data_IF_620226594872
#
_entry.id   IF_620226594872
#
_cell.length_a   1.000
_cell.length_b   1.000
_cell.length_c   1.000
_cell.angle_alpha   90.00
_cell.angle_beta   90.00
_cell.angle_gamma   90.00
#
_symmetry.space_group_name_H-M   'P 1'
#
loop_
_entity.id
_entity.type
_entity.pdbx_description
1 polymer ?
#
# COMPACT_ATOMS: atom_id res chain seq x y z
N UNK A 1 -5.69 17.63 13.57
CA UNK A 1 -7.33 18.29 13.36
C UNK A 1 -7.99 17.66 14.93
N UNK A 2 -7.16 16.77 15.26
CA UNK A 2 -8.16 16.20 16.42
C UNK A 2 -7.38 16.46 18.13
N UNK A 3 -6.31 17.29 17.90
CA UNK A 3 -6.00 17.97 19.02
C UNK A 3 -6.75 19.38 19.25
N UNK A 4 -6.76 19.76 18.12
CA UNK A 4 -8.28 21.05 17.71
C UNK A 4 -9.62 20.42 18.74
N UNK A 5 -9.93 19.04 18.40
CA UNK A 5 -11.08 18.60 18.97
C UNK A 5 -10.94 18.45 20.44
N UNK A 6 -10.07 18.06 21.08
CA UNK A 6 -9.65 18.56 22.53
C UNK A 6 -10.08 19.51 23.59
N UNK A 7 -8.87 20.69 22.67
CA UNK A 7 -9.84 21.98 23.09
C UNK A 7 -10.59 22.83 22.69
N UNK A 8 -11.50 22.17 21.18
CA UNK A 8 -12.85 22.83 21.39
C UNK A 8 -13.80 21.79 22.46
N UNK A 9 -13.59 20.55 22.40
CA UNK A 9 -14.23 20.29 23.99
C UNK A 9 -14.29 20.77 25.35
N UNK A 10 -12.37 21.21 25.56
CA UNK A 10 -12.54 21.91 26.93
C UNK A 10 -12.95 23.65 26.87
N UNK A 11 -12.65 24.02 25.61
CA UNK A 11 -13.93 25.17 25.32
C UNK A 11 -15.22 25.22 25.68
N UNK A 12 -16.35 23.94 24.70
CA UNK A 12 -17.55 23.92 25.52
C UNK A 12 -17.53 23.62 26.85
N UNK A 13 -16.61 22.79 27.42
CA UNK A 13 -16.97 22.35 28.57
C UNK A 13 -16.84 23.51 29.76
N UNK A 14 -15.36 24.76 29.36
CA UNK A 14 -15.96 25.97 29.71
C UNK A 14 -17.35 26.31 30.09
N UNK A 15 -17.74 26.81 28.53
CA UNK A 15 -18.89 27.48 28.29
C UNK A 15 -20.17 26.83 29.72
N UNK A 16 -20.23 25.33 29.12
CA UNK A 16 -20.70 24.53 29.90
C UNK A 16 -21.13 24.86 31.25
N UNK A 17 -20.04 25.16 31.78
CA UNK A 17 -19.72 25.50 33.24
C UNK A 17 -19.83 26.63 33.88
N UNK A 18 -19.71 27.43 32.70
CA UNK A 18 -20.10 29.01 33.12
C UNK A 18 -21.41 29.15 33.11
N UNK A 19 -22.61 28.49 32.22
CA UNK A 19 -23.98 28.38 32.33
C UNK A 19 -24.53 28.01 33.58
N UNK A 20 -24.03 26.80 33.81
CA UNK A 20 -24.43 25.82 35.27
C UNK A 20 -24.00 26.96 36.65
N UNK A 21 -22.87 27.89 36.53
CA UNK A 21 -22.53 28.42 37.43
C UNK A 21 -23.34 29.80 37.64
N UNK A 22 -23.83 30.57 36.17
CA UNK A 22 -24.80 31.63 36.29
C UNK A 22 -26.29 30.66 36.69
N UNK A 23 -26.54 29.66 36.35
CA UNK A 23 -27.81 29.03 36.30
C UNK A 23 -27.96 28.94 38.36
N UNK A 24 -26.93 28.26 38.63
CA UNK A 24 -27.19 27.94 40.10
C UNK A 24 -26.71 29.35 41.05
N UNK A 25 -26.19 30.51 40.42
CA UNK A 25 -25.74 31.81 41.05
C UNK A 25 -27.44 32.48 41.36
N UNK A 26 -28.23 32.02 39.90
CA UNK A 26 -29.66 32.71 40.11
C UNK A 26 -30.92 31.99 40.65
N UNK A 27 -30.50 30.69 40.76
CA UNK A 27 -31.62 30.01 41.64
C UNK A 27 -31.12 30.35 42.95
N UNK A 28 -30.23 30.48 43.69
CA UNK A 28 -30.11 30.20 44.98
C UNK A 28 -30.37 31.75 45.27
N UNK A 29 -30.43 33.02 44.18
CA UNK A 29 -30.95 34.65 44.59
C UNK A 29 -30.10 35.15 45.01
N UNK A 30 -28.77 34.93 44.60
CA UNK A 30 -27.57 35.82 44.78
C UNK A 30 -26.86 37.13 43.88
N UNK A 31 -26.66 37.80 44.73
CA UNK A 31 -26.35 39.04 44.22
C UNK A 31 -25.34 38.68 42.71
N UNK A 32 -24.98 39.54 41.54
CA UNK A 32 -23.71 39.40 41.27
C UNK A 32 -23.10 40.52 41.42
N UNK A 33 -21.83 39.85 42.44
CA UNK A 33 -21.02 40.19 43.04
C UNK A 33 -19.24 39.82 42.70
N UNK A 34 -18.46 39.98 42.67
CA UNK A 34 -17.20 40.17 42.70
C UNK A 34 -16.61 38.65 42.88
N UNK A 35 -17.56 37.89 43.43
CA UNK A 35 -17.05 36.27 43.76
C UNK A 35 -17.53 35.45 43.09
N UNK A 36 -18.95 36.61 42.20
CA UNK A 36 -19.31 35.24 40.89
C UNK A 36 -18.75 35.89 39.53
N UNK A 37 -17.82 36.43 39.48
CA UNK A 37 -16.57 36.70 38.30
C UNK A 37 -15.25 36.19 38.34
N UNK A 38 -14.79 35.69 39.93
CA UNK A 38 -14.02 34.99 40.34
C UNK A 38 -14.63 33.74 39.92
N UNK A 39 -15.40 32.96 39.95
CA UNK A 39 -16.02 31.85 40.06
C UNK A 39 -16.41 31.50 38.40
N UNK A 40 -16.61 32.71 37.79
CA UNK A 40 -16.50 32.26 36.38
C UNK A 40 -15.91 32.49 35.63
N UNK A 41 -14.37 32.35 36.28
CA UNK A 41 -13.01 33.15 35.99
C UNK A 41 -12.00 31.73 35.55
N UNK A 42 -12.63 30.85 37.14
CA UNK A 42 -12.40 29.79 37.09
C UNK A 42 -12.95 28.75 36.70
N UNK A 43 -14.02 29.32 36.02
CA UNK A 43 -14.56 27.69 35.41
C UNK A 43 -14.47 27.98 33.99
N UNK A 44 -14.82 29.32 33.74
CA UNK A 44 -13.69 29.14 32.31
C UNK A 44 -12.17 28.40 32.07
N UNK A 45 -11.29 28.80 33.22
CA UNK A 45 -10.23 28.55 33.21
C UNK A 45 -9.80 26.83 33.17
N UNK A 46 -11.04 26.20 34.17
CA UNK A 46 -11.05 24.68 34.33
C UNK A 46 -11.37 23.96 32.87
N UNK A 47 -11.94 24.59 31.84
CA UNK A 47 -11.98 23.72 31.30
C UNK A 47 -10.94 24.00 29.74
N UNK A 48 -10.46 24.79 30.02
CA UNK A 48 -8.62 24.96 29.65
C UNK A 48 -7.72 24.09 29.58
N UNK A 49 -7.83 24.35 31.31
CA UNK A 49 -6.47 23.27 32.04
C UNK A 49 -6.99 21.97 31.78
N UNK A 50 -8.36 21.60 32.14
CA UNK A 50 -8.45 20.11 31.85
C UNK A 50 -8.25 19.51 30.36
N UNK A 51 -8.23 20.48 29.12
CA UNK A 51 -7.70 20.08 27.68
C UNK A 51 -6.37 19.78 28.11
N UNK A 52 -5.18 20.92 28.46
CA UNK A 52 -4.19 20.86 28.29
C UNK A 52 -3.54 19.71 29.46
N UNK A 53 -4.44 19.27 30.81
CA UNK A 53 -3.97 17.98 31.45
C UNK A 53 -4.24 16.78 30.99
N UNK A 54 -5.52 16.50 30.17
CA UNK A 54 -5.66 15.46 29.09
C UNK A 54 -4.50 15.18 28.12
N UNK A 55 -4.59 16.32 27.47
CA UNK A 55 -3.56 16.45 26.26
C UNK A 55 -2.22 16.08 26.55
N UNK A 56 -1.33 16.34 28.18
CA UNK A 56 -0.29 16.18 28.76
C UNK A 56 -0.35 14.59 28.71
N UNK A 57 -1.47 14.39 29.46
CA UNK A 57 -1.50 12.91 29.88
C UNK A 57 -1.92 11.79 28.74
N UNK A 58 -2.80 11.79 27.92
CA UNK A 58 -2.33 10.76 26.49
C UNK A 58 -1.41 9.57 26.67
N UNK A 59 -0.46 10.75 26.28
CA UNK A 59 1.14 9.90 25.93
C UNK A 59 1.08 8.93 27.02
N UNK A 60 1.68 9.50 28.67
CA UNK A 60 1.57 8.68 29.57
C UNK A 60 0.92 7.73 29.37
N UNK A 61 -0.37 7.63 28.86
CA UNK A 61 -1.49 6.17 29.51
C UNK A 61 -1.48 5.78 27.71
N UNK A 62 -1.15 5.88 27.07
CA UNK A 62 -0.69 4.97 26.05
C UNK A 62 0.68 3.82 25.83
N UNK A 63 1.74 5.09 26.61
CA UNK A 63 2.94 4.61 27.40
C UNK A 63 2.80 2.70 28.01
N UNK A 64 1.64 3.59 28.79
CA UNK A 64 1.36 2.78 29.92
C UNK A 64 0.65 1.30 29.68
N UNK A 65 -0.45 1.48 28.44
CA UNK A 65 -1.32 0.68 28.28
C UNK A 65 -1.04 -0.17 26.91
N UNK A 66 -0.02 0.55 26.63
CA UNK A 66 0.45 -0.15 25.10
C UNK A 66 -0.89 0.30 23.88
N UNK A 67 -1.53 1.59 24.34
CA UNK A 67 -2.78 1.32 23.38
C UNK A 67 -2.64 2.61 22.49
N UNK A 68 -2.86 2.10 20.98
CA UNK A 68 -2.61 3.32 19.83
C UNK A 68 -4.33 4.27 19.85
N UNK A 69 -3.92 5.49 19.70
CA UNK A 69 -4.79 6.14 19.86
C UNK A 69 -4.93 6.68 18.37
N UNK A 70 -6.49 7.35 18.08
CA UNK A 70 -6.17 7.82 16.66
C UNK A 70 -5.43 8.97 16.14
N UNK A 71 -5.03 9.77 17.60
CA UNK A 71 -4.18 10.74 17.53
C UNK A 71 -2.71 10.10 17.59
N UNK A 72 -2.59 8.99 17.69
CA UNK A 72 -1.27 8.46 17.05
C UNK A 72 -1.08 7.95 16.19
N UNK A 73 -2.16 7.64 15.50
CA UNK A 73 -2.73 6.82 14.18
C UNK A 73 -2.32 7.84 13.16
N UNK A 74 -3.14 8.78 13.64
CA UNK A 74 -2.85 10.42 12.40
C UNK A 74 -1.29 10.55 12.60
N UNK A 75 -0.64 11.12 13.05
CA UNK A 75 0.80 11.27 13.68
C UNK A 75 1.96 10.29 12.55
N UNK A 76 1.15 9.10 13.00
CA UNK A 76 1.61 7.92 12.01
C UNK A 76 1.29 7.86 10.56
N UNK A 77 0.01 8.47 10.11
CA UNK A 77 -0.66 8.53 8.82
C UNK A 77 0.44 9.55 7.77
N UNK A 78 1.18 10.60 8.23
CA UNK A 78 1.93 11.49 7.88
C UNK A 78 2.92 10.84 7.42
N UNK A 79 3.10 11.00 5.83
CA UNK A 79 4.10 10.69 4.92
C UNK A 79 6.21 10.86 5.04
N UNK A 80 5.82 11.92 5.29
CA UNK A 80 7.02 12.43 5.95
C UNK A 80 7.68 12.08 7.33
N UNK A 81 7.06 10.77 7.94
CA UNK A 81 7.84 9.79 9.27
C UNK A 81 8.53 9.64 8.86
N UNK A 82 10.05 9.87 9.34
CA UNK A 82 11.10 9.26 9.60
C UNK A 82 11.41 8.08 8.63
N UNK A 83 10.31 6.81 9.44
CA UNK A 83 10.50 5.57 9.18
C UNK A 83 9.76 5.27 7.52
N UNK A 84 9.06 6.35 7.17
CA UNK A 84 7.87 6.04 5.86
C UNK A 84 9.15 6.21 4.93
N UNK A 85 9.67 7.82 5.19
CA UNK A 85 10.75 8.22 4.37
C UNK A 85 12.27 7.20 3.59
N UNK A 86 12.20 6.65 5.06
CA UNK A 86 13.77 5.49 4.97
C UNK A 86 13.08 4.77 3.85
N UNK A 87 11.70 4.23 3.98
CA UNK A 87 11.31 3.20 3.16
C UNK A 87 10.93 3.52 1.94
N UNK A 88 10.57 4.82 2.10
CA UNK A 88 10.94 5.41 0.37
C UNK A 88 11.80 5.25 -0.42
N UNK A 89 13.14 6.07 0.46
CA UNK A 89 14.24 5.91 -0.55
C UNK A 89 15.01 4.68 -0.46
N UNK A 90 15.37 3.53 0.44
CA UNK A 90 15.76 2.25 -0.09
C UNK A 90 14.62 1.34 -0.29
N UNK A 91 13.60 1.05 0.09
CA UNK A 91 12.68 0.24 -0.63
C UNK A 91 11.20 1.34 -1.41
N UNK A 92 11.64 1.93 -2.32
CA UNK A 92 10.38 2.67 -3.37
C UNK A 92 9.63 1.89 -4.03
N UNK A 93 9.55 0.56 -4.13
CA UNK A 93 8.88 -0.51 -4.57
C UNK A 93 7.50 -0.72 -3.91
N UNK A 94 8.26 -1.06 -2.66
CA UNK A 94 7.57 -1.60 -1.18
C UNK A 94 6.54 -0.49 -1.00
N UNK A 95 7.43 0.67 -0.47
CA UNK A 95 6.44 2.27 -0.49
C UNK A 95 5.57 1.93 -1.45
N UNK A 96 5.47 2.69 -2.46
CA UNK A 96 4.01 2.14 -3.33
C UNK A 96 3.13 1.50 -4.02
N UNK A 97 3.94 -0.12 -3.16
CA UNK A 97 2.80 -1.14 -2.75
C UNK A 97 2.22 -0.87 -1.67
N UNK A 98 2.70 -0.70 -0.15
CA UNK A 98 2.25 -0.30 0.91
C UNK A 98 0.93 0.71 1.05
N UNK A 99 1.35 2.01 0.11
CA UNK A 99 0.46 2.70 -0.20
C UNK A 99 -0.73 2.55 -1.02
N UNK A 100 -0.97 1.19 -1.93
CA UNK A 100 -1.66 1.27 -2.59
C UNK A 100 -2.76 0.11 -1.63
N UNK A 101 -2.05 -0.55 -1.18
CA UNK A 101 -2.38 -1.39 0.31
C UNK A 101 -3.38 -0.58 1.18
N UNK A 102 -2.66 0.54 1.15
CA UNK A 102 -3.58 1.63 2.15
C UNK A 102 -5.09 1.83 1.82
N UNK A 103 -4.60 2.44 0.76
CA UNK A 103 -6.15 3.24 0.16
C UNK A 103 -7.30 1.64 -0.06
N UNK A 104 -6.30 0.30 -0.42
CA UNK A 104 -8.03 -0.48 -0.91
C UNK A 104 -8.26 -0.89 0.35
N UNK A 105 -7.57 -0.78 1.66
CA UNK A 105 -7.96 -1.33 3.10
C UNK A 105 -8.85 -0.59 3.82
N UNK A 106 -8.43 1.02 3.58
CA UNK A 106 -9.00 1.91 3.81
C UNK A 106 -10.72 2.36 3.92
N UNK A 107 -10.94 1.91 2.34
CA UNK A 107 -12.24 1.93 1.70
C UNK A 107 -13.06 0.15 2.11
N UNK A 108 -12.21 -0.80 1.94
CA UNK A 108 -12.62 -1.99 2.44
C UNK A 108 -13.22 -2.00 3.76
N UNK A 109 -12.27 -1.36 4.77
CA UNK A 109 -12.75 -1.20 6.21
C UNK A 109 -13.93 -0.30 6.35
N UNK A 110 -13.98 0.78 5.90
CA UNK A 110 -15.16 1.76 5.90
C UNK A 110 -16.46 0.61 5.06
N UNK A 111 -16.46 0.26 4.40
CA UNK A 111 -17.86 -0.50 3.99
C UNK A 111 -18.01 -1.83 4.59
N UNK A 112 -17.20 -2.39 5.67
CA UNK A 112 -17.47 -3.28 6.67
C UNK A 112 -17.97 -3.27 8.28
N UNK A 113 -17.68 -1.43 7.96
CA UNK A 113 -17.42 -0.85 9.73
C UNK A 113 -16.52 -1.55 10.57
N UNK A 114 -15.03 -1.31 9.99
CA UNK A 114 -13.85 -2.04 10.81
C UNK A 114 -13.44 -0.57 11.08
N UNK A 115 -12.19 -0.35 11.36
CA UNK A 115 -11.61 1.20 12.01
C UNK A 115 -10.60 1.33 10.60
N UNK A 116 -11.31 2.20 9.53
CA UNK A 116 -10.17 2.36 8.41
C UNK A 116 -9.21 2.95 8.45
N UNK A 117 -8.56 4.44 9.62
CA UNK A 117 -7.65 5.02 10.35
C UNK A 117 -6.76 3.79 10.20
N UNK A 118 -6.94 2.83 11.25
CA UNK A 118 -5.76 1.70 11.39
C UNK A 118 -5.37 0.90 10.56
N UNK A 119 -6.54 0.74 9.91
CA UNK A 119 -6.08 -0.67 8.34
C UNK A 119 -5.55 0.44 7.87
N UNK A 120 -5.22 1.83 7.20
CA UNK A 120 -4.90 2.46 6.74
C UNK A 120 -3.38 2.42 7.09
N UNK A 121 -2.93 2.98 8.40
CA UNK A 121 -2.06 3.32 8.35
C UNK A 121 -0.88 2.09 8.50
N UNK A 122 -1.43 0.97 9.46
CA UNK A 122 -1.21 -0.35 9.16
C UNK A 122 -0.26 -0.67 8.22
N UNK A 123 -1.52 -1.09 6.88
CA UNK A 123 -0.63 -1.52 5.44
C UNK A 123 0.31 -0.28 5.35
N UNK A 124 0.74 1.14 5.72
CA UNK A 124 1.73 1.61 5.69
C UNK A 124 3.26 1.31 5.78
N UNK A 125 3.12 0.59 7.37
CA UNK A 125 4.35 0.00 7.95
C UNK A 125 4.40 -1.37 7.83
N UNK A 126 3.13 -2.36 7.32
CA UNK A 126 3.07 -4.14 7.29
C UNK A 126 4.60 -4.82 6.65
N UNK A 127 5.06 -3.86 5.62
CA UNK A 127 6.06 -4.18 5.01
C UNK A 127 7.87 -3.47 4.98
N UNK A 128 7.50 -2.85 6.15
CA UNK A 128 9.07 -2.04 6.52
C UNK A 128 10.00 -2.49 6.52
N UNK A 129 9.96 -4.05 7.19
CA UNK A 129 11.32 -5.48 7.45
C UNK A 129 11.82 -5.39 6.21
N UNK A 130 11.39 -4.59 4.45
CA UNK A 130 12.13 -5.19 3.57
C UNK A 130 13.24 -3.98 3.43
N UNK A 131 12.64 -2.84 3.90
CA UNK A 131 14.55 -2.26 3.99
C UNK A 131 15.82 -2.69 3.96
N UNK A 132 15.81 -4.02 5.35
CA UNK A 132 16.99 -4.66 5.16
C UNK A 132 17.53 -5.22 4.17
N UNK A 133 16.45 -5.52 3.34
CA UNK A 133 16.78 -6.29 2.27
C UNK A 133 16.23 -6.24 1.00
N UNK A 134 16.61 -5.35 0.08
CA UNK A 134 15.07 -4.36 -1.04
C UNK A 134 15.17 -5.26 -1.77
N UNK A 135 16.71 -5.65 -2.33
CA UNK A 135 16.61 -6.15 -3.63
C UNK A 135 16.41 -7.60 -3.93
N UNK A 136 15.85 -8.27 -2.89
CA UNK A 136 15.23 -9.62 -2.49
C UNK A 136 13.64 -9.31 -2.80
N UNK A 137 13.03 -8.38 -2.97
CA UNK A 137 11.63 -8.05 -3.18
C UNK A 137 11.32 -7.20 -4.74
N UNK A 138 10.43 -8.40 -5.26
CA UNK A 138 10.65 -8.00 -6.75
C UNK A 138 10.04 -6.84 -7.28
N UNK A 139 9.46 -6.20 -6.24
CA UNK A 139 8.97 -4.73 -6.26
C UNK A 139 9.85 -3.72 -6.64
N UNK A 140 11.23 -4.12 -5.56
CA UNK A 140 11.89 -2.92 -5.83
C UNK A 140 13.07 -3.54 -6.87
N UNK A 141 12.53 -4.56 -7.50
CA UNK A 141 13.77 -5.24 -9.00
C UNK A 141 13.27 -4.94 -10.19
N UNK A 142 14.08 -3.90 -10.69
CA UNK A 142 12.96 -3.27 -12.34
C UNK A 142 13.51 -4.60 -12.62
N UNK A 143 14.22 -3.78 -13.94
CA UNK A 143 14.92 -5.13 -15.22
C UNK A 143 15.52 -5.96 -14.42
N UNK A 144 16.64 -5.38 -13.88
CA UNK A 144 17.54 -6.22 -12.92
C UNK A 144 17.32 -7.77 -12.58
N UNK A 145 18.44 -8.44 -12.81
CA UNK A 145 18.36 -9.84 -12.40
C UNK A 145 18.08 -10.32 -10.80
N UNK A 146 17.27 -11.20 -10.81
CA UNK A 146 16.71 -11.93 -9.61
C UNK A 146 17.87 -12.43 -8.82
N UNK A 147 18.26 -12.18 -7.85
CA UNK A 147 18.67 -12.72 -6.93
C UNK A 147 17.83 -14.04 -5.93
N UNK A 148 17.09 -14.26 -6.25
CA UNK A 148 16.62 -15.60 -5.92
C UNK A 148 16.49 -16.79 -6.89
N UNK A 149 17.29 -16.16 -8.17
CA UNK A 149 17.97 -17.28 -9.31
C UNK A 149 18.95 -18.32 -8.61
N UNK A 150 19.32 -17.53 -8.03
CA UNK A 150 21.29 -18.33 -7.79
C UNK A 150 21.09 -18.53 -5.95
N UNK A 151 19.62 -18.75 -5.47
CA UNK A 151 19.58 -19.34 -4.38
C UNK A 151 18.12 -20.87 -4.02
N UNK A 152 19.02 -21.15 -2.93
CA UNK A 152 18.40 -22.69 -2.84
C UNK A 152 16.26 -22.28 -2.61
N UNK A 153 15.55 -23.00 -2.83
CA UNK A 153 14.19 -22.61 -2.28
C UNK A 153 14.18 -22.20 -1.38
N UNK A 154 14.66 -23.38 -0.14
CA UNK A 154 14.34 -22.97 1.25
C UNK A 154 15.35 -21.76 1.85
N UNK A 155 16.35 -21.51 1.25
CA UNK A 155 17.48 -19.79 1.63
C UNK A 155 16.41 -18.97 1.37
N UNK A 156 15.66 -18.89 -0.15
CA UNK A 156 14.71 -17.57 -0.36
C UNK A 156 13.50 -17.63 0.16
N UNK A 157 12.97 -18.86 1.30
CA UNK A 157 12.08 -18.68 1.90
C UNK A 157 12.30 -18.26 3.32
N UNK A 158 13.49 -18.33 3.94
CA UNK A 158 13.90 -18.10 5.13
C UNK A 158 14.33 -16.64 5.04
N UNK A 159 14.84 -15.86 3.81
CA UNK A 159 14.84 -14.67 3.59
C UNK A 159 14.02 -13.41 3.43
N UNK A 160 12.81 -14.27 2.76
CA UNK A 160 11.60 -13.50 2.92
C UNK A 160 10.70 -13.74 3.98
N UNK A 161 10.88 -14.90 5.05
CA UNK A 161 10.33 -14.67 6.20
C UNK A 161 10.74 -13.91 7.44
N UNK A 162 12.27 -13.71 6.94
CA UNK A 162 13.31 -12.42 7.72
C UNK A 162 12.56 -11.07 7.67
N UNK A 163 11.98 -10.62 6.35
CA UNK A 163 10.78 -9.43 6.61
C UNK A 163 10.38 -9.33 8.06
N UNK A 164 8.83 -10.32 8.08
CA UNK A 164 8.30 -10.11 9.59
C UNK A 164 9.28 -9.51 10.78
N UNK A 165 10.26 -10.18 11.23
CA UNK A 165 11.17 -10.35 12.02
C UNK A 165 11.78 -8.79 12.25
N UNK A 166 12.41 -8.71 10.89
CA UNK A 166 13.16 -7.33 11.03
C UNK A 166 12.16 -6.17 11.00
N UNK A 167 10.67 -6.44 10.13
CA UNK A 167 10.02 -5.23 10.12
C UNK A 167 9.44 -5.14 12.16
N UNK A 168 9.31 -5.86 12.79
CA UNK A 168 8.97 -5.45 14.11
C UNK A 168 10.07 -5.08 14.98
N UNK A 169 11.50 -5.46 14.74
CA UNK A 169 12.43 -4.95 15.11
C UNK A 169 12.07 -2.83 15.20
N UNK A 170 12.32 -2.92 13.69
CA UNK A 170 12.44 -1.52 13.16
C UNK A 170 10.77 -0.90 14.01
N UNK A 171 10.00 -1.49 13.74
CA UNK A 171 8.52 -1.41 14.57
C UNK A 171 8.70 -0.56 15.91
N UNK A 172 9.57 -1.56 16.77
CA UNK A 172 9.27 -1.29 18.36
C UNK A 172 10.62 -0.06 18.33
N UNK A 173 11.72 0.17 17.70
CA UNK A 173 12.56 1.34 17.70
C UNK A 173 11.78 2.53 17.24
N UNK A 174 11.04 2.38 16.44
CA UNK A 174 10.49 4.10 16.47
C UNK A 174 9.09 3.74 17.22
N UNK A 175 8.77 3.07 18.27
CA UNK A 175 7.64 2.80 18.73
C UNK A 175 6.03 3.13 18.40
N UNK A 176 6.28 2.38 17.13
CA UNK A 176 4.55 2.58 16.64
C UNK A 176 3.67 1.81 16.63
N UNK A 177 3.27 1.06 17.72
CA UNK A 177 2.93 0.61 18.92
C UNK A 177 2.26 -0.97 18.92
N UNK A 178 1.83 -1.22 19.90
CA UNK A 178 1.48 -2.69 19.23
C UNK A 178 0.37 -3.23 18.31
N UNK A 179 -0.96 -2.60 17.69
CA UNK A 179 -1.61 -2.55 17.01
C UNK A 179 -0.79 -2.91 15.12
N UNK A 180 0.41 -1.71 15.15
CA UNK A 180 1.05 -1.86 13.78
C UNK A 180 2.16 -3.18 13.71
N UNK A 181 2.51 -3.20 14.84
CA UNK A 181 3.29 -4.38 15.17
C UNK A 181 2.80 -5.87 14.88
N UNK A 182 2.03 -6.11 15.45
CA UNK A 182 0.86 -7.06 15.23
C UNK A 182 0.53 -7.11 13.91
N UNK A 183 0.05 -6.56 13.16
CA UNK A 183 -0.15 -6.70 11.69
C UNK A 183 1.26 -7.00 10.66
N UNK A 184 2.08 -5.97 11.64
CA UNK A 184 3.57 -6.79 10.63
C UNK A 184 3.78 -8.33 11.36
N UNK A 185 3.26 -9.02 12.05
CA UNK A 185 3.64 -10.30 12.33
C UNK A 185 2.55 -11.32 11.75
N UNK A 186 1.25 -10.20 11.45
CA UNK A 186 -0.11 -11.03 11.03
C UNK A 186 -0.31 -11.46 9.65
N UNK A 187 -0.06 -10.10 8.58
CA UNK A 187 -0.09 -9.79 7.84
C UNK A 187 -0.21 -11.03 6.30
N UNK A 188 0.82 -11.84 6.68
CA UNK A 188 1.16 -13.15 5.63
C UNK A 188 0.45 -14.50 6.75
N UNK A 189 0.04 -14.32 7.75
CA UNK A 189 -0.53 -15.38 8.73
C UNK A 189 0.36 -16.74 8.16
N UNK A 190 -0.28 -17.55 8.32
CA UNK A 190 0.69 -19.14 8.05
C UNK A 190 0.66 -19.52 6.77
N UNK A 191 0.38 -19.08 5.69
CA UNK A 191 0.42 -18.65 4.44
C UNK A 191 1.68 -19.56 3.67
N UNK A 192 1.15 -20.10 2.63
CA UNK A 192 2.71 -20.91 2.16
C UNK A 192 3.30 -20.13 0.95
N UNK A 193 4.25 -20.04 0.71
CA UNK A 193 5.26 -19.50 -0.29
C UNK A 193 5.36 -20.18 -1.46
N UNK A 194 4.04 -20.69 -1.92
CA UNK A 194 4.11 -21.72 -3.04
C UNK A 194 4.98 -21.61 -4.48
N UNK A 195 5.55 -20.08 -4.80
CA UNK A 195 6.59 -21.08 -5.74
C UNK A 195 7.79 -21.27 -5.71
N UNK A 196 8.00 -20.72 -3.83
CA UNK A 196 9.90 -21.90 -3.40
C UNK A 196 9.02 -23.21 -3.26
N UNK A 197 8.33 -23.45 -2.63
CA UNK A 197 7.51 -24.31 -2.37
C UNK A 197 7.29 -25.87 -3.25
N UNK A 198 6.73 -25.06 -4.41
CA UNK A 198 6.73 -25.74 -5.75
C UNK A 198 7.95 -26.14 -6.68
N UNK A 199 9.27 -25.45 -6.82
CA UNK A 199 10.16 -25.21 -7.05
C UNK A 199 11.08 -26.36 -6.20
N UNK A 200 10.83 -26.38 -5.03
CA UNK A 200 11.95 -27.16 -4.28
C UNK A 200 11.01 -28.90 -4.49
N UNK A 201 9.83 -28.59 -4.15
CA UNK A 201 9.09 -29.95 -4.87
C UNK A 201 9.75 -30.74 -6.38
N UNK A 202 9.94 -29.95 -7.14
CA UNK A 202 10.28 -30.34 -8.42
C UNK A 202 12.00 -30.66 -8.45
N UNK A 203 12.32 -29.98 -7.44
CA UNK A 203 13.78 -30.10 -7.46
C UNK A 203 14.50 -32.05 -6.58
N UNK A 204 13.59 -32.56 -6.19
CA UNK A 204 13.57 -33.52 -5.37
C UNK A 204 12.47 -34.84 -6.52
N UNK A 205 13.65 -35.94 -6.03
CA UNK A 205 12.59 -36.84 -6.54
C UNK A 205 11.62 -37.46 -5.19
N UNK A 206 10.43 -37.23 -5.73
CA UNK A 206 9.36 -37.80 -4.66
C UNK A 206 9.37 -38.91 -4.22
N UNK A 207 10.09 -40.18 -4.33
CA UNK A 207 10.09 -41.44 -4.52
C UNK A 207 11.63 -41.63 -3.22
N UNK A 208 12.10 -40.26 -2.86
CA UNK A 208 13.52 -40.28 -1.88
C UNK A 208 13.15 -39.67 -0.89
N UNK A 209 12.36 -38.27 -1.22
CA UNK A 209 12.63 -37.28 -0.41
C UNK A 209 11.30 -36.57 -0.32
N UNK A 210 10.64 -36.36 0.51
CA UNK A 210 9.12 -35.48 0.48
C UNK A 210 9.68 -33.94 1.40
N UNK A 211 9.27 -33.06 0.44
CA UNK A 211 9.45 -31.92 0.88
C UNK A 211 8.52 -31.08 1.86
N UNK A 212 8.82 -31.36 2.85
CA UNK A 212 7.65 -30.23 4.17
C UNK A 212 6.68 -28.98 3.78
N UNK A 213 6.20 -28.68 4.53
CA UNK A 213 5.22 -27.41 3.40
C UNK A 213 5.50 -26.61 4.63
N UNK A 214 5.49 -27.20 5.87
CA UNK A 214 6.04 -26.33 7.20
C UNK A 214 6.92 -25.38 7.00
N UNK A 215 7.93 -25.72 6.16
CA UNK A 215 9.63 -25.14 6.03
C UNK A 215 9.45 -23.68 4.72
N UNK A 216 7.83 -23.64 4.38
CA UNK A 216 7.70 -22.76 3.40
C UNK A 216 6.39 -21.76 3.32
N UNK A 217 5.98 -21.95 5.03
CA UNK A 217 4.73 -21.47 5.87
C UNK A 217 5.60 -20.11 6.68
N UNK A 218 4.80 -19.01 6.25
CA UNK A 218 4.73 -17.88 7.37
C UNK A 218 4.70 -18.67 8.44
N UNK A 219 5.50 -17.99 9.46
CA UNK A 219 5.85 -18.74 11.24
C UNK A 219 4.15 -17.85 11.61
N UNK A 220 3.46 -16.92 11.20
CA UNK A 220 2.12 -16.65 12.01
C UNK A 220 2.63 -15.55 13.14
N UNK A 221 1.09 -15.22 13.75
CA UNK A 221 0.12 -16.07 13.71
C UNK A 221 -0.31 -15.79 12.70
N UNK A 222 -2.10 -16.39 12.67
CA UNK A 222 -2.93 -16.13 11.29
C UNK A 222 -3.78 -14.22 12.06
N UNK A 223 -4.16 -13.46 11.27
CA UNK A 223 -5.04 -12.34 11.19
C UNK A 223 -5.74 -12.44 12.66
N UNK A 224 -5.45 -11.76 13.83
CA UNK A 224 -6.14 -12.07 15.01
C UNK A 224 -7.13 -11.09 14.43
N UNK A 225 -7.24 -9.56 13.93
CA UNK A 225 -8.43 -8.48 13.62
C UNK A 225 -9.12 -8.88 12.50
N UNK A 226 -10.18 -7.69 12.22
CA UNK A 226 -10.70 -7.46 11.05
C UNK A 226 -9.42 -6.60 9.93
N UNK A 227 -8.86 -5.75 10.48
CA UNK A 227 -7.90 -4.94 9.99
C UNK A 227 -6.71 -5.98 9.32
N UNK A 228 -6.19 -6.62 10.39
CA UNK A 228 -5.20 -7.00 9.80
C UNK A 228 -5.27 -8.34 8.37
N UNK A 229 -6.54 -8.68 8.49
CA UNK A 229 -7.00 -9.67 7.30
C UNK A 229 -7.40 -9.14 6.38
N UNK A 230 -7.78 -7.71 6.36
CA UNK A 230 -8.27 -6.49 5.25
C UNK A 230 -6.91 -6.39 4.30
N UNK A 231 -5.92 -6.02 5.49
CA UNK A 231 -3.79 -6.20 4.95
C UNK A 231 -3.66 -7.63 4.57
N UNK A 232 -3.86 -8.18 4.72
CA UNK A 232 -3.48 -9.97 4.11
C UNK A 232 -4.04 -10.24 2.73
N UNK A 233 -5.56 -9.78 2.64
CA UNK A 233 -6.26 -9.66 1.25
C UNK A 233 -5.75 -8.79 0.66
N UNK A 234 -5.81 -7.51 0.78
CA UNK A 234 -5.08 -6.66 -0.17
C UNK A 234 -3.80 -6.58 -0.37
N UNK A 235 -2.52 -7.03 0.48
CA UNK A 235 -1.37 -7.88 -0.06
C UNK A 235 -1.48 -8.18 -1.28
N UNK A 236 -2.68 -9.32 -0.60
CA UNK A 236 -2.65 -10.69 -1.46
C UNK A 236 -2.70 -10.44 -3.43
N UNK A 237 -3.95 -9.58 -3.35
CA UNK A 237 -4.85 -9.47 -4.10
C UNK A 237 -3.95 -7.99 -5.36
N UNK A 238 -3.21 -7.02 -4.34
CA UNK A 238 -2.32 -5.89 -5.05
C UNK A 238 -1.12 -6.61 -5.82
N UNK A 239 -0.74 -7.76 -4.95
CA UNK A 239 0.78 -7.86 -5.73
C UNK A 239 0.15 -9.50 -6.78
N UNK A 240 -0.74 -9.76 -6.68
CA UNK A 240 -1.52 -10.54 -7.71
C UNK A 240 -1.40 -9.39 -8.99
N UNK A 241 -2.37 -8.17 -9.15
CA UNK A 241 -2.87 -7.46 -9.58
C UNK A 241 -1.42 -7.15 -10.32
N UNK A 242 -0.28 -7.06 -10.35
CA UNK A 242 0.47 -6.45 -10.81
C UNK A 242 1.20 -7.06 -12.16
N UNK A 243 0.91 -8.73 -12.15
CA UNK A 243 1.05 -9.67 -12.95
C UNK A 243 0.02 -10.23 -13.84
N UNK A 244 -1.34 -9.31 -13.80
CA UNK A 244 -2.47 -9.24 -14.78
C UNK A 244 -2.29 -8.96 -15.92
N UNK A 245 -2.04 -9.38 -16.90
CA UNK A 245 -1.91 -8.88 -18.23
C UNK A 245 -3.37 -8.66 -19.10
N UNK A 246 -3.55 -7.42 -19.58
CA UNK A 246 -4.66 -6.40 -20.06
C UNK A 246 -5.90 -6.82 -19.26
N UNK A 247 -5.84 -5.63 -17.67
CA UNK A 247 -6.14 -6.04 -16.56
C UNK A 247 -8.34 -5.20 -16.99
N UNK A 248 -8.92 -5.98 -17.94
CA UNK A 248 -10.28 -5.98 -17.85
C UNK A 248 -10.81 -5.63 -16.74
N UNK A 249 -11.84 -5.14 -16.73
CA UNK A 249 -12.84 -5.39 -15.17
C UNK A 249 -13.19 -6.71 -14.86
N UNK A 250 -13.23 -7.67 -16.01
CA UNK A 250 -14.08 -8.87 -15.57
C UNK A 250 -12.87 -9.77 -15.10
N UNK A 251 -11.61 -9.38 -15.93
CA UNK A 251 -10.19 -10.26 -15.19
C UNK A 251 -9.86 -9.87 -13.71
N UNK A 252 -10.18 -8.29 -13.54
CA UNK A 252 -9.64 -8.18 -11.94
C UNK A 252 -10.75 -8.51 -10.60
N UNK A 253 -12.08 -8.57 -11.62
CA UNK A 253 -13.44 -9.36 -10.56
C UNK A 253 -12.82 -10.88 -10.46
N UNK A 254 -12.57 -11.58 -11.74
CA UNK A 254 -12.47 -12.87 -11.23
C UNK A 254 -11.32 -13.22 -10.43
N UNK A 255 -9.97 -12.30 -10.57
CA UNK A 255 -8.85 -12.29 -9.77
C UNK A 255 -8.72 -12.07 -8.42
N UNK A 256 -9.67 -11.11 -7.85
CA UNK A 256 -9.76 -10.41 -6.73
C UNK A 256 -10.44 -11.95 -6.33
N UNK A 257 -11.87 -12.12 -6.41
CA UNK A 257 -13.00 -13.52 -6.12
C UNK A 257 -11.97 -14.93 -5.68
N UNK A 258 -10.97 -15.13 -6.72
CA UNK A 258 -10.27 -16.22 -6.55
C UNK A 258 -8.93 -16.09 -5.33
N UNK A 259 -8.56 -14.96 -5.16
CA UNK A 259 -7.56 -14.58 -4.14
C UNK A 259 -8.14 -14.94 -2.51
N UNK A 260 -9.36 -14.00 -2.79
CA UNK A 260 -10.16 -13.93 -1.17
C UNK A 260 -10.25 -15.33 -1.11
N UNK A 261 -10.94 -16.05 -1.88
CA UNK A 261 -11.55 -17.42 -1.70
C UNK A 261 -10.73 -19.01 -1.46
N UNK A 262 -9.35 -18.04 -1.94
CA UNK A 262 -7.72 -19.51 -1.98
C UNK A 262 -7.39 -19.62 -0.16
N UNK A 263 -7.39 -17.69 0.80
CA UNK A 263 -6.86 -17.10 1.44
C UNK A 263 -8.29 -17.99 2.44
N UNK A 264 -9.33 -17.87 2.22
CA UNK A 264 -10.61 -18.52 3.10
C UNK A 264 -10.67 -20.06 3.06
N UNK A 265 -10.39 -20.63 1.96
CA UNK A 265 -10.08 -22.37 1.76
C UNK A 265 -8.84 -22.40 2.82
N UNK A 266 -7.95 -22.03 2.67
CA UNK A 266 -6.63 -21.78 3.51
C UNK A 266 -6.94 -21.78 5.30
N UNK A 267 -7.65 -21.37 5.89
CA UNK A 267 -8.17 -21.17 6.69
C UNK A 267 -7.39 -19.99 7.55
N UNK A 268 -6.72 -19.32 6.52
CA UNK A 268 -6.62 -17.86 6.53
C UNK A 268 -7.08 -16.72 7.77
N UNK A 269 -8.25 -17.19 7.69
CA UNK A 269 -9.44 -15.94 8.52
C UNK A 269 -10.01 -16.74 10.00
N UNK A 270 -9.76 -17.97 10.07
CA UNK A 270 -10.61 -18.51 11.35
C UNK A 270 -10.06 -17.88 12.42
N UNK A 271 -9.51 -17.16 12.78
CA UNK A 271 -8.34 -16.49 13.82
C UNK A 271 -9.30 -14.58 14.07
N UNK A 272 -9.99 -14.32 13.27
CA UNK A 272 -10.57 -12.78 12.82
C UNK A 272 -12.19 -12.81 12.60
N UNK A 273 -12.46 -12.30 12.99
CA UNK A 273 -14.38 -11.72 12.99
C UNK A 273 -14.55 -11.39 11.95
N UNK A 274 -14.05 -11.77 10.34
CA UNK A 274 -14.72 -11.80 9.54
C UNK A 274 -15.95 -12.66 9.03
N UNK A 275 -16.85 -12.15 8.46
CA UNK A 275 -18.28 -12.62 7.93
C UNK A 275 -18.08 -12.62 6.20
N UNK A 276 -18.80 -14.02 6.09
CA UNK A 276 -19.14 -14.56 4.53
C UNK A 276 -19.40 -13.11 3.63
N UNK A 277 -20.51 -12.13 4.63
CA UNK A 277 -21.21 -10.95 3.86
C UNK A 277 -19.40 -9.89 3.67
N UNK A 278 -18.67 -10.08 4.76
CA UNK A 278 -17.61 -8.98 4.53
C UNK A 278 -16.75 -9.01 3.55
N UNK A 279 -16.36 -10.89 3.39
CA UNK A 279 -15.75 -10.91 1.83
C UNK A 279 -16.35 -10.77 1.17
N UNK A 280 -17.34 -10.72 0.93
CA UNK A 280 -18.22 -9.66 -0.50
C UNK A 280 -18.09 -8.22 -0.30
N UNK A 281 -18.17 -7.78 0.36
CA UNK A 281 -17.98 -6.25 0.17
C UNK A 281 -16.73 -6.06 -0.01
N UNK A 282 -15.51 -6.42 1.17
CA UNK A 282 -14.21 -6.29 0.81
C UNK A 282 -13.93 -6.14 -0.85
N UNK A 283 -14.51 -7.84 -1.73
CA UNK A 283 -14.23 -7.90 -2.74
C UNK A 283 -14.41 -6.74 -3.80
N UNK A 284 -16.03 -6.34 -3.30
CA UNK A 284 -16.40 -5.15 -4.45
C UNK A 284 -15.86 -4.27 -4.24
N UNK A 285 -15.09 -3.90 -3.19
CA UNK A 285 -14.32 -2.40 -2.92
C UNK A 285 -12.91 -2.53 -3.56
N UNK A 286 -12.12 -3.82 -3.22
CA UNK A 286 -11.17 -3.68 -4.11
C UNK A 286 -10.43 -3.50 -5.30
N UNK A 287 -12.43 -4.69 -5.84
CA UNK A 287 -12.74 -4.48 -7.67
C UNK A 287 -12.87 -3.12 -8.24
N UNK A 288 -13.73 -2.22 -7.33
CA UNK A 288 -14.06 -0.83 -7.62
C UNK A 288 -12.39 -0.36 -7.46
N UNK A 289 -11.60 -0.73 -6.76
CA UNK A 289 -10.26 0.30 -6.94
C UNK A 289 -9.37 0.02 -7.51
N UNK A 290 -9.37 -1.12 -7.79
CA UNK A 290 -8.25 -1.87 -8.76
C UNK A 290 -8.45 -1.32 -10.36
N UNK A 291 -9.84 -1.44 -10.61
CA UNK A 291 -10.09 -1.35 -11.90
C UNK A 291 -9.47 0.54 -12.11
N UNK A 292 -9.95 1.29 -11.35
CA UNK A 292 -9.38 2.72 -11.62
C UNK A 292 -8.12 3.00 -11.67
N UNK A 293 -6.96 2.31 -10.59
CA UNK A 293 -5.88 1.78 -10.63
C UNK A 293 -5.71 1.28 -12.31
N UNK A 294 -5.87 0.28 -12.87
CA UNK A 294 -5.69 -0.56 -13.80
C UNK A 294 -6.40 -0.12 -15.02
N UNK A 295 -7.18 1.37 -15.36
CA UNK A 295 -7.69 2.37 -16.83
C UNK A 295 -6.79 2.91 -16.95
N UNK A 296 -6.19 2.32 -18.37
CA UNK A 296 -5.52 3.41 -19.12
C UNK A 296 -5.89 5.07 -19.17
N UNK A 297 -4.42 5.63 -18.96
CA UNK A 297 -5.02 7.16 -19.11
C UNK A 297 -5.04 6.96 -20.59
N UNK A 298 -6.76 7.45 -21.12
CA UNK A 298 -6.74 7.51 -22.07
C UNK A 298 -5.50 8.32 -22.97
N UNK A 299 -4.95 7.80 -24.32
CA UNK A 299 -3.87 8.75 -24.95
C UNK A 299 -4.64 9.53 -26.08
N UNK A 300 -4.25 10.79 -25.67
CA UNK A 300 -4.93 11.64 -26.14
C UNK A 300 -4.58 11.40 -27.64
N UNK A 301 -5.42 11.50 -29.13
CA UNK A 301 -4.40 10.97 -29.88
C UNK A 301 -3.48 12.74 -30.57
N UNK A 302 -2.78 12.18 -30.81
CA UNK A 302 -1.80 13.58 -31.44
C UNK A 302 -2.36 14.10 -32.29
N UNK A 303 -2.72 15.62 -32.26
CA UNK A 303 -3.25 16.10 -33.68
C UNK A 303 -2.03 16.08 -34.58
N UNK A 304 -2.47 15.48 -35.80
CA UNK A 304 -2.00 15.17 -37.05
C UNK A 304 -1.86 16.52 -37.49
N UNK A 305 -1.23 17.39 -37.48
CA UNK A 305 -0.60 18.74 -37.91
C UNK A 305 -0.36 18.02 -39.74
N UNK A 306 -0.83 17.92 -40.67
CA UNK A 306 -0.72 18.01 -41.92
C UNK A 306 -0.13 19.03 -42.32
N UNK A 307 1.39 19.67 -42.28
CA UNK A 307 1.64 20.67 -43.67
C UNK A 307 1.31 20.67 -44.89
N UNK A 308 0.54 21.24 -45.36
CA UNK A 308 0.27 21.44 -46.90
C UNK A 308 0.81 22.21 -47.25
N UNK A 309 2.11 21.51 -48.13
CA UNK A 309 2.80 22.11 -48.89
C UNK A 309 2.64 21.59 -50.80
N UNK A 310 1.88 22.77 -51.06
CA UNK A 310 1.85 23.08 -52.04
C UNK A 310 1.66 24.68 -52.49
N UNK A 311 2.35 25.49 -53.25
CA UNK A 311 3.06 25.19 -54.58
C UNK A 311 3.99 26.36 -54.54
N UNK A 312 5.24 26.74 -55.10
CA UNK A 312 5.75 27.66 -56.03
C UNK A 312 7.01 27.28 -56.92
N UNK A 313 6.56 26.90 -57.94
CA UNK A 313 7.75 26.86 -59.06
C UNK A 313 7.68 28.13 -59.76
N UNK A 314 8.65 29.09 -59.66
CA UNK A 314 9.40 29.98 -60.84
C UNK A 314 10.60 29.83 -60.88
N UNK A 315 11.41 30.06 -61.90
CA UNK A 315 11.79 30.38 -63.08
C UNK A 315 13.47 30.31 -62.97
N UNK A 316 14.52 30.16 -64.16
CA UNK A 316 15.29 29.63 -64.54
C UNK A 316 16.33 30.37 -64.71
N UNK A 317 17.27 29.12 -65.41
CA UNK A 317 18.63 29.51 -66.26
C UNK A 317 19.90 29.71 -65.51
N UNK A 318 21.04 29.41 -65.72
CA UNK A 318 22.46 29.58 -66.15
C UNK A 318 23.11 29.04 -64.50
N UNK A 319 24.42 28.10 -64.57
CA UNK A 319 25.55 28.27 -65.50
C UNK A 319 26.39 27.15 -64.86
N UNK A 320 27.43 26.80 -65.51
CA UNK A 320 28.27 26.52 -65.06
C UNK A 320 29.15 25.03 -64.33
N UNK A 321 29.37 24.48 -65.44
CA UNK A 321 31.07 23.28 -65.40
C UNK A 321 31.68 23.11 -64.01
N UNK A 322 31.95 21.63 -63.75
CA UNK A 322 33.19 21.04 -64.16
C UNK A 322 34.04 21.38 -62.52
N UNK A 323 34.50 20.12 -62.29
CA UNK A 323 35.71 19.42 -61.76
C UNK A 323 36.12 19.87 -60.17
N UNK A 324 36.81 18.60 -59.62
CA UNK A 324 37.44 17.60 -60.04
C UNK A 324 37.63 16.32 -58.77
N UNK A 325 38.10 15.51 -58.90
CA UNK A 325 38.67 14.43 -58.27
C UNK A 325 38.82 14.21 -56.62
N UNK A 326 38.12 12.65 -56.01
CA UNK A 326 38.85 11.77 -56.93
C UNK A 326 38.79 10.25 -55.67
N UNK A 327 38.78 9.50 -56.78
CA UNK A 327 39.09 7.91 -56.15
C UNK A 327 38.00 6.84 -55.57
N UNK A 328 37.78 5.74 -56.61
CA UNK A 328 37.06 4.19 -56.23
C UNK A 328 38.38 3.64 -55.69
N UNK A 329 38.00 2.36 -54.96
CA UNK A 329 37.10 1.65 -55.77
C UNK A 329 36.35 0.56 -54.90
N UNK A 330 34.98 0.26 -55.19
CA UNK A 330 34.66 -0.88 -56.14
C UNK A 330 34.40 -2.68 -55.90
N UNK A 331 33.36 -2.65 -55.54
CA UNK A 331 33.14 -4.91 -55.71
C UNK A 331 31.63 -4.72 -55.37
N UNK A 332 30.78 -4.83 -56.97
CA UNK A 332 30.44 -5.74 -57.31
C UNK A 332 29.20 -6.55 -56.21
N UNK A 333 28.08 -6.49 -56.64
CA UNK A 333 27.11 -7.26 -57.48
C UNK A 333 26.95 -9.17 -57.66
N UNK A 334 26.26 -9.49 -57.56
CA UNK A 334 25.49 -10.00 -58.40
C UNK A 334 24.01 -10.28 -57.81
N UNK A 335 23.36 -9.97 -58.94
CA UNK A 335 21.68 -10.10 -58.49
C UNK A 335 21.36 -11.17 -59.36
N UNK A 336 19.73 -11.61 -59.07
CA UNK A 336 18.84 -12.19 -59.90
C UNK A 336 18.98 -13.71 -59.22
N UNK A 337 17.20 -14.69 -59.57
CA UNK A 337 16.36 -13.77 -59.44
C UNK A 337 15.46 -14.82 -59.55
N UNK A 338 14.27 -15.13 -59.04
CA UNK A 338 12.85 -15.52 -59.56
C UNK A 338 13.09 -17.27 -59.94
N UNK A 339 12.30 -17.62 -59.61
CA UNK A 339 10.22 -17.87 -59.95
C UNK A 339 9.58 -18.89 -59.28
N UNK A 340 8.40 -18.43 -58.70
CA UNK A 340 7.23 -19.38 -58.38
C UNK A 340 7.10 -20.41 -58.42
N UNK A 341 6.40 -21.83 -57.87
CA UNK A 341 6.04 -22.32 -58.46
C UNK A 341 5.31 -23.40 -57.42
N UNK A 342 4.04 -23.71 -56.88
CA UNK A 342 3.16 -24.26 -56.77
C UNK A 342 3.46 -25.53 -55.36
N UNK A 343 2.40 -26.01 -54.85
CA UNK A 343 1.89 -27.35 -54.53
C UNK A 343 1.44 -27.80 -53.15
N UNK A 344 0.12 -27.75 -52.45
CA UNK A 344 -0.29 -28.56 -51.89
C UNK A 344 -0.06 -29.81 -51.52
N UNK A 345 -0.15 -30.77 -50.49
CA UNK A 345 -0.31 -31.87 -50.33
C UNK A 345 -0.62 -32.55 -48.65
N UNK A 346 -1.97 -31.83 -48.23
CA UNK A 346 -2.58 -32.73 -47.28
C UNK A 346 -1.73 -32.31 -45.10
#
# INVERSE_FOLDING_TARGET
AERTTLYRAGFRLAIVNLLILLGLQLLAGHPFDLQLLYKAGFGLANGLICAVIVTGTIPLVEYLFKYTTDIKLLELANMNAPVLRELMVQAPGTYHHSVVVGNLVEAAAEDINANPLLARVAAYYHDIGKMKKPLYFIENVGSGDNRHDKLAPSMSALILMAHLKDGVEIAREHKLGGAIIDVIREHHGTGLMKFFYDKAKNQVDESVQQVDERDYRYPGPKPQTREAALIMLADAVEAAGRTLTDPTPARVRGMVQKIINNIFIDGQLDECELTLKDLHRIAKSFEKILSGIFHHRVDYPEPVYKENVKDKAADKKATGKKNGNGKKPAAEKKAAGKKNGNGNGK
#
